data_IF_746087642448
#
_entry.id   IF_746087642448
#
_cell.length_a   1.000
_cell.length_b   1.000
_cell.length_c   1.000
_cell.angle_alpha   90.00
_cell.angle_beta   90.00
_cell.angle_gamma   90.00
#
_symmetry.space_group_name_H-M   'P 1'
#
loop_
_entity.id
_entity.type
_entity.pdbx_description
1 polymer ?
#
# COMPACT_ATOMS: atom_id res chain seq x y z
N UNK A 1 -1.24 0.44 -5.05
CA UNK A 1 -1.50 -0.70 -5.67
C UNK A 1 -3.14 -0.56 -5.98
N UNK A 2 -4.04 0.17 -5.30
CA UNK A 2 -5.74 0.27 -5.64
C UNK A 2 -5.63 1.20 -7.03
N UNK A 3 -4.77 2.45 -6.61
CA UNK A 3 -5.16 3.50 -7.44
C UNK A 3 -4.56 2.57 -9.01
N UNK A 4 -3.46 1.83 -9.54
CA UNK A 4 -2.70 1.43 -10.20
C UNK A 4 -3.61 0.17 -10.93
N UNK A 5 -4.60 -0.66 -10.07
CA UNK A 5 -5.18 -1.98 -11.13
C UNK A 5 -6.80 -0.77 -10.96
N UNK A 6 -7.22 0.32 -10.41
CA UNK A 6 -8.48 0.52 -10.99
C UNK A 6 -8.95 0.92 -12.41
N UNK A 7 -9.64 0.50 -12.45
CA UNK A 7 -10.66 0.91 -14.16
C UNK A 7 -10.02 -0.40 -14.89
N UNK A 8 -8.64 -1.39 -14.61
CA UNK A 8 -8.49 -2.40 -15.29
C UNK A 8 -9.15 -3.50 -15.19
N UNK A 9 -9.15 -3.88 -16.49
CA UNK A 9 -10.65 -5.33 -16.55
C UNK A 9 -9.33 -6.52 -17.13
N UNK A 10 -9.12 -7.36 -16.48
CA UNK A 10 -8.42 -8.83 -16.56
C UNK A 10 -9.17 -10.16 -16.84
N UNK A 11 -8.79 -10.96 -17.76
CA UNK A 11 -9.62 -11.63 -18.53
C UNK A 11 -9.17 -13.22 -17.89
N UNK A 12 -8.25 -13.15 -17.35
CA UNK A 12 -7.62 -14.25 -16.53
C UNK A 12 -6.85 -14.09 -15.09
N UNK A 13 -6.70 -15.11 -14.26
CA UNK A 13 -5.59 -15.06 -13.41
C UNK A 13 -4.12 -14.63 -13.74
N UNK A 14 -4.17 -15.27 -14.59
CA UNK A 14 -2.29 -14.83 -15.27
C UNK A 14 -2.15 -13.08 -15.60
N UNK A 15 -3.50 -12.57 -16.13
CA UNK A 15 -3.48 -11.54 -16.52
C UNK A 15 -2.99 -10.38 -15.09
N UNK A 16 -3.58 -10.93 -14.12
CA UNK A 16 -3.66 -9.87 -12.67
C UNK A 16 -2.43 -10.52 -12.03
N UNK A 17 -2.01 -11.65 -12.32
CA UNK A 17 -0.81 -11.81 -12.11
C UNK A 17 0.48 -11.20 -12.13
N UNK A 18 0.42 -11.35 -13.59
CA UNK A 18 1.44 -10.22 -14.31
C UNK A 18 1.46 -8.78 -14.08
N UNK A 19 -0.29 -8.50 -13.59
CA UNK A 19 -0.11 -7.25 -13.38
C UNK A 19 0.21 -6.78 -12.24
N UNK A 20 0.28 -7.59 -11.24
CA UNK A 20 0.48 -7.52 -9.53
C UNK A 20 1.99 -7.49 -10.09
N UNK A 21 2.75 -8.56 -10.63
CA UNK A 21 4.33 -8.70 -10.37
C UNK A 21 4.76 -7.35 -10.83
N UNK A 22 4.16 -6.74 -12.11
CA UNK A 22 4.56 -5.57 -12.70
C UNK A 22 4.71 -4.42 -11.65
N UNK A 23 3.42 -4.28 -10.83
CA UNK A 23 3.42 -3.47 -9.81
C UNK A 23 4.70 -3.14 -9.28
N UNK A 24 4.87 -4.15 -8.44
CA UNK A 24 5.80 -4.18 -7.45
C UNK A 24 7.13 -4.81 -8.02
N UNK A 25 7.48 -4.88 -9.20
CA UNK A 25 9.06 -4.54 -9.48
C UNK A 25 9.76 -3.34 -9.63
N UNK A 26 9.01 -2.43 -10.30
CA UNK A 26 8.91 -1.14 -10.51
C UNK A 26 9.06 -0.62 -9.02
N UNK A 27 8.87 -0.46 -7.76
CA UNK A 27 8.77 -0.61 -6.40
C UNK A 27 10.76 -0.60 -6.09
N UNK A 28 11.16 0.59 -5.63
CA UNK A 28 12.41 0.67 -4.93
C UNK A 28 12.03 -0.15 -3.72
N UNK A 29 13.67 -0.78 -3.30
CA UNK A 29 13.30 -1.14 -2.07
C UNK A 29 13.13 -0.06 -0.96
N UNK A 30 13.31 1.51 -1.28
CA UNK A 30 12.81 2.59 -0.34
C UNK A 30 11.25 2.45 -0.34
N UNK A 31 10.71 2.25 -1.01
CA UNK A 31 9.52 2.30 -0.82
C UNK A 31 8.67 1.37 0.41
N UNK A 32 9.39 0.10 0.76
CA UNK A 32 9.23 -0.81 2.01
C UNK A 32 9.36 -0.06 2.75
N UNK A 33 10.42 0.32 3.02
CA UNK A 33 11.22 0.64 4.06
C UNK A 33 11.01 2.12 4.86
N UNK A 34 10.41 3.29 3.57
CA UNK A 34 9.79 4.07 4.09
C UNK A 34 8.24 3.93 4.66
N UNK A 35 7.54 3.02 4.08
CA UNK A 35 6.17 2.78 4.52
C UNK A 35 6.44 1.98 5.62
N UNK A 36 7.47 1.16 6.43
CA UNK A 36 7.64 0.60 7.97
C UNK A 36 7.84 1.85 8.55
N UNK A 37 8.80 2.74 8.33
CA UNK A 37 8.70 3.39 9.25
C UNK A 37 7.99 4.52 9.59
N UNK A 38 7.21 4.88 8.60
CA UNK A 38 5.34 5.41 9.06
C UNK A 38 4.87 4.73 10.39
N UNK A 39 5.49 3.43 10.48
CA UNK A 39 4.81 2.95 12.17
C UNK A 39 4.71 3.38 12.51
N UNK A 40 5.92 4.13 13.43
CA UNK A 40 6.35 4.98 14.41
C UNK A 40 5.50 5.95 14.78
N UNK A 41 5.51 7.10 13.42
CA UNK A 41 4.37 8.20 13.73
C UNK A 41 2.89 7.50 13.39
N UNK A 42 2.44 6.55 12.61
CA UNK A 42 1.30 6.16 13.70
C UNK A 42 0.89 5.34 14.77
N UNK A 43 1.87 5.23 15.70
CA UNK A 43 1.78 4.51 16.99
C UNK A 43 1.51 5.68 17.84
N UNK A 44 2.26 6.61 17.74
CA UNK A 44 2.15 7.92 18.52
C UNK A 44 1.30 8.98 18.45
N UNK A 45 0.60 8.70 17.07
CA UNK A 45 -1.10 9.15 16.85
C UNK A 45 -2.22 8.24 17.30
N UNK A 46 -1.91 6.83 17.69
CA UNK A 46 -2.63 6.32 17.91
C UNK A 46 -2.91 6.43 19.45
N UNK A 47 -2.05 6.87 20.21
CA UNK A 47 -1.64 7.17 21.29
C UNK A 47 -1.95 8.59 21.70
N UNK A 48 -2.06 9.45 21.18
CA UNK A 48 -2.81 10.11 20.74
C UNK A 48 -3.99 10.82 21.08
N UNK A 49 -4.69 10.01 20.24
CA UNK A 49 -5.63 9.73 19.78
C UNK A 49 -6.92 9.11 20.95
N UNK A 50 -5.86 8.42 21.91
CA UNK A 50 -6.52 7.39 23.13
C UNK A 50 -7.01 6.17 22.21
N UNK A 51 -7.16 5.83 20.92
CA UNK A 51 -7.21 4.55 20.18
C UNK A 51 -8.14 5.24 18.84
N UNK A 52 -8.44 6.57 19.01
CA UNK A 52 -9.27 6.41 17.75
C UNK A 52 -8.77 6.68 16.27
N UNK A 53 -9.59 6.68 15.39
CA UNK A 53 -8.91 6.57 13.75
C UNK A 53 -8.54 8.32 13.80
N UNK A 54 -7.26 8.34 13.07
CA UNK A 54 -7.19 9.80 12.78
C UNK A 54 -7.90 10.48 11.10
N UNK A 55 -8.75 9.66 10.48
CA UNK A 55 -8.98 9.73 9.27
C UNK A 55 -10.16 9.66 9.31
N UNK A 56 -11.43 10.25 9.46
CA UNK A 56 -13.01 10.10 9.29
C UNK A 56 -13.66 9.99 7.47
#
# INVERSE_FOLDING_TARGET
>A
MKKWLAGKRFYGNEDVIAETNGYFSDLDKSYYSEGINKLEQRWTKCISLKGDYVEK
#
